data_IF_106429630458
#
_entry.id   IF_106429630458
#
_cell.length_a   1.000
_cell.length_b   1.000
_cell.length_c   1.000
_cell.angle_alpha   90.00
_cell.angle_beta   90.00
_cell.angle_gamma   90.00
#
_symmetry.space_group_name_H-M   'P 1'
#
loop_
_entity.id
_entity.type
_entity.pdbx_description
1 polymer ?
#
# COMPACT_ATOMS: atom_id res chain seq x y z
N UNK A 1 21.53 -32.05 -7.23
CA UNK A 1 20.51 -32.63 -6.74
C UNK A 1 20.50 -32.32 -5.33
N UNK A 2 19.62 -31.43 -4.57
CA UNK A 2 20.01 -30.33 -3.61
C UNK A 2 19.28 -31.42 -2.07
N UNK A 3 19.93 -31.89 -0.76
CA UNK A 3 18.89 -32.42 0.04
C UNK A 3 18.85 -31.06 0.90
N UNK A 4 17.19 -30.87 1.15
CA UNK A 4 17.04 -30.19 2.14
C UNK A 4 16.47 -30.58 3.25
N UNK A 5 16.89 -30.49 4.41
CA UNK A 5 16.61 -31.06 5.41
C UNK A 5 15.64 -30.44 6.70
N UNK A 6 14.53 -30.82 7.02
CA UNK A 6 13.70 -30.34 7.78
C UNK A 6 13.73 -31.05 9.29
N UNK A 7 14.56 -29.92 10.19
CA UNK A 7 14.12 -30.37 11.53
C UNK A 7 12.81 -31.41 12.10
N UNK A 8 12.51 -32.12 12.66
CA UNK A 8 11.43 -33.02 13.19
C UNK A 8 10.48 -31.95 14.26
N UNK A 9 11.22 -30.91 14.81
CA UNK A 9 10.43 -30.30 15.85
C UNK A 9 9.41 -29.40 14.95
N UNK A 10 10.19 -28.84 13.75
CA UNK A 10 9.27 -27.73 13.14
C UNK A 10 8.18 -28.75 12.27
N UNK A 11 8.67 -29.74 11.69
CA UNK A 11 7.82 -30.72 11.07
C UNK A 11 5.92 -30.98 12.17
N UNK A 12 6.59 -30.91 13.61
CA UNK A 12 5.55 -31.03 14.79
C UNK A 12 4.07 -30.16 14.83
N UNK A 13 4.75 -28.73 14.16
CA UNK A 13 4.16 -27.64 13.72
C UNK A 13 2.82 -27.78 13.12
N UNK A 14 2.54 -28.38 11.80
CA UNK A 14 1.30 -28.40 11.97
C UNK A 14 2.18 -28.50 9.58
N UNK A 15 1.13 -27.79 8.73
CA UNK A 15 1.78 -27.74 7.26
C UNK A 15 2.70 -27.23 7.11
N UNK A 16 3.69 -27.62 6.70
CA UNK A 16 4.94 -26.57 6.19
C UNK A 16 5.02 -26.60 4.33
N UNK A 17 5.66 -25.47 4.22
CA UNK A 17 5.87 -24.73 2.62
C UNK A 17 7.07 -24.29 2.61
N UNK A 18 7.79 -25.07 1.51
CA UNK A 18 8.81 -24.39 1.28
C UNK A 18 8.72 -23.04 0.39
N UNK A 19 9.18 -22.26 0.53
CA UNK A 19 9.50 -20.89 0.02
C UNK A 19 10.89 -20.50 0.20
N UNK A 20 10.92 -19.72 -1.50
CA UNK A 20 12.67 -18.99 -1.73
C UNK A 20 12.16 -17.31 -0.81
N UNK A 21 13.67 -17.64 -0.33
CA UNK A 21 13.77 -16.22 0.59
C UNK A 21 13.35 -14.99 0.33
N UNK A 22 13.69 -14.97 -1.10
CA UNK A 22 13.49 -13.19 -2.15
C UNK A 22 11.70 -13.31 -1.85
N UNK A 23 11.12 -14.60 -1.74
CA UNK A 23 9.42 -14.14 -2.30
C UNK A 23 8.65 -14.08 -0.55
N UNK A 24 9.55 -14.92 0.19
CA UNK A 24 9.14 -14.69 1.48
C UNK A 24 9.22 -13.24 2.38
N UNK A 25 10.29 -13.01 1.92
CA UNK A 25 10.78 -11.37 2.58
C UNK A 25 9.83 -10.20 1.78
N UNK A 26 9.57 -10.30 0.44
CA UNK A 26 8.37 -9.36 -0.04
C UNK A 26 6.49 -9.80 0.68
N UNK A 27 6.41 -10.89 1.30
CA UNK A 27 5.20 -11.08 1.88
C UNK A 27 5.48 -10.42 3.04
N UNK A 28 6.74 -10.47 3.65
CA UNK A 28 6.73 -10.00 5.15
C UNK A 28 6.32 -8.47 5.12
N UNK A 29 6.90 -7.71 3.91
CA UNK A 29 6.63 -6.40 3.43
C UNK A 29 5.50 -6.15 3.31
N UNK A 30 4.84 -6.85 2.54
CA UNK A 30 2.94 -6.59 1.74
C UNK A 30 2.52 -6.96 3.45
N UNK A 31 2.62 -7.56 4.44
CA UNK A 31 1.86 -8.16 5.81
C UNK A 31 2.15 -6.83 6.57
N UNK A 32 3.10 -5.74 6.30
CA UNK A 32 3.17 -4.81 7.16
C UNK A 32 2.40 -3.27 6.86
N UNK A 33 2.16 -3.13 5.28
CA UNK A 33 1.04 -2.62 4.86
C UNK A 33 -0.02 -2.43 5.56
N UNK A 34 -0.45 -1.89 7.09
CA UNK A 34 -1.71 -1.51 7.51
C UNK A 34 -2.95 -1.61 6.56
N UNK A 35 -3.82 -2.06 6.77
CA UNK A 35 -5.02 -1.89 5.93
C UNK A 35 -5.27 -0.35 6.39
N UNK A 36 -5.79 0.64 5.61
CA UNK A 36 -5.99 1.97 6.03
C UNK A 36 -7.79 2.00 6.23
N UNK A 37 -7.84 1.93 7.37
CA UNK A 37 -9.55 2.06 7.65
C UNK A 37 -9.95 3.78 7.49
N UNK A 38 -10.19 4.22 6.84
CA UNK A 38 -10.79 5.39 6.40
C UNK A 38 -11.68 5.51 7.54
N UNK A 39 -11.58 6.91 8.33
CA UNK A 39 -12.92 7.73 9.18
C UNK A 39 -14.09 8.19 8.30
N UNK A 40 -15.29 8.00 9.00
CA UNK A 40 -16.27 8.75 8.02
C UNK A 40 -16.27 9.71 7.29
N UNK A 41 -15.04 11.18 7.89
CA UNK A 41 -14.88 12.03 7.53
C UNK A 41 -14.08 11.89 5.45
N UNK A 42 -13.17 11.15 5.83
CA UNK A 42 -12.29 10.65 4.92
C UNK A 42 -13.58 9.91 3.45
N UNK A 43 -14.05 8.97 4.36
CA UNK A 43 -14.75 8.70 2.98
C UNK A 43 -15.61 9.28 2.53
N UNK A 44 -16.27 10.43 3.04
CA UNK A 44 -17.23 11.61 3.02
C UNK A 44 -16.14 12.82 1.76
N UNK A 45 -14.99 12.61 2.15
CA UNK A 45 -13.87 13.49 1.35
C UNK A 45 -13.75 12.84 0.29
N UNK A 46 -13.26 11.45 -0.11
CA UNK A 46 -13.26 10.57 -0.91
C UNK A 46 -14.48 11.03 -1.82
N UNK A 47 -15.39 10.47 -1.56
CA UNK A 47 -17.10 10.70 -2.41
C UNK A 47 -17.18 11.87 -2.85
N UNK A 48 -17.19 13.17 -2.33
CA UNK A 48 -16.91 14.40 -2.52
C UNK A 48 -15.90 14.23 -3.87
N UNK A 49 -14.76 13.97 -3.84
CA UNK A 49 -12.95 14.07 -4.48
C UNK A 49 -13.98 13.25 -5.83
N UNK A 50 -14.37 12.19 -5.98
CA UNK A 50 -14.79 11.32 -6.72
C UNK A 50 -15.61 12.22 -7.85
N UNK A 51 -17.08 13.10 -7.01
CA UNK A 51 -17.79 13.83 -7.78
C UNK A 51 -17.05 15.06 -8.80
N UNK A 52 -16.14 15.32 -7.72
CA UNK A 52 -15.73 16.39 -8.42
C UNK A 52 -14.51 16.28 -9.67
N UNK A 53 -13.98 15.23 -9.51
CA UNK A 53 -13.21 14.76 -10.83
C UNK A 53 -13.90 14.47 -11.91
N UNK A 54 -14.96 13.61 -11.82
CA UNK A 54 -16.24 13.67 -13.00
C UNK A 54 -16.85 14.66 -13.72
N UNK A 55 -16.83 15.47 -12.69
CA UNK A 55 -17.23 17.45 -12.76
C UNK A 55 -16.35 18.36 -13.48
N UNK A 56 -15.28 17.46 -14.23
CA UNK A 56 -13.72 18.19 -14.30
C UNK A 56 -13.53 19.38 -13.45
N UNK A 57 -13.71 18.94 -12.10
CA UNK A 57 -13.11 19.74 -11.03
C UNK A 57 -12.26 19.81 -10.60
N UNK A 58 -11.11 19.43 -11.24
CA UNK A 58 -9.42 18.74 -10.45
C UNK A 58 -8.88 20.21 -11.01
N UNK A 59 -7.51 20.07 -10.19
CA UNK A 59 -6.44 20.67 -10.58
C UNK A 59 -5.08 20.37 -11.13
N UNK A 60 -5.08 20.46 -12.36
CA UNK A 60 -3.61 19.67 -13.06
C UNK A 60 -2.41 20.02 -12.84
N UNK A 61 -1.37 19.39 -13.12
CA UNK A 61 0.15 19.41 -12.31
C UNK A 61 0.71 21.02 -12.42
N UNK A 62 0.16 21.30 -13.89
CA UNK A 62 1.25 22.96 -14.13
C UNK A 62 0.35 23.88 -13.18
N UNK A 63 -1.19 23.79 -13.18
CA UNK A 63 -2.04 24.26 -12.29
C UNK A 63 -1.76 24.53 -10.44
N UNK A 64 -1.33 23.27 -10.31
CA UNK A 64 -0.57 23.06 -8.73
C UNK A 64 0.88 23.23 -8.85
N UNK A 65 1.61 23.32 -9.88
CA UNK A 65 3.53 23.81 -9.37
C UNK A 65 2.96 25.25 -9.25
N UNK A 66 2.16 26.51 -10.16
CA UNK A 66 1.43 27.53 -9.80
C UNK A 66 1.28 27.49 -8.89
N UNK A 67 0.21 27.21 -8.29
CA UNK A 67 -0.25 27.35 -7.07
C UNK A 67 0.49 27.33 -5.46
N UNK A 68 1.49 26.46 -5.72
CA UNK A 68 2.55 26.03 -4.99
C UNK A 68 3.79 26.93 -5.03
N UNK A 69 3.69 27.53 -5.63
CA UNK A 69 5.68 28.47 -6.53
C UNK A 69 4.71 29.95 -5.55
N UNK A 70 3.36 30.07 -5.92
CA UNK A 70 3.11 31.43 -5.60
C UNK A 70 3.11 31.49 -4.05
N UNK A 71 2.55 30.25 -3.20
CA UNK A 71 2.46 30.65 -1.62
C UNK A 71 3.45 30.09 -1.23
N UNK A 72 4.71 29.89 -1.94
CA UNK A 72 6.36 30.27 -1.57
C UNK A 72 6.97 31.40 -1.23
N UNK A 73 5.87 32.78 -2.26
CA UNK A 73 6.73 33.52 -2.57
C UNK A 73 6.21 34.96 -1.67
N UNK A 74 5.24 34.23 -0.95
CA UNK A 74 3.67 35.29 -0.25
C UNK A 74 4.10 34.45 1.14
#
# INVERSE_FOLDING_TARGET
MTLITIPKELAQKGDLALVPRKEYEEFLKFKKIREFTPTIAERKALAKARRDFQKGNFLTLEQLDRFLARRRTS
#
